data_IF_904232713010
#
_entry.id   IF_904232713010
#
_cell.length_a   1.000
_cell.length_b   1.000
_cell.length_c   1.000
_cell.angle_alpha   90.00
_cell.angle_beta   90.00
_cell.angle_gamma   90.00
#
_symmetry.space_group_name_H-M   'P 1'
#
loop_
_entity.id
_entity.type
_entity.pdbx_description
1 polymer ?
#
# COMPACT_ATOMS: atom_id res chain seq x y z
N UNK A 1 25.54 -58.11 47.34
CA UNK A 1 24.45 -59.22 47.95
C UNK A 1 23.43 -59.09 46.41
N UNK A 2 22.57 -60.05 45.93
CA UNK A 2 21.43 -60.18 45.46
C UNK A 2 21.32 -59.49 44.48
N UNK A 3 20.83 -59.53 43.28
CA UNK A 3 19.69 -60.01 42.35
C UNK A 3 18.35 -59.12 42.54
N UNK A 4 17.76 -58.84 41.29
CA UNK A 4 17.75 -59.70 39.98
C UNK A 4 17.49 -58.67 39.24
N UNK A 5 17.57 -58.43 37.73
CA UNK A 5 17.22 -59.04 36.70
C UNK A 5 15.89 -58.51 35.56
N UNK A 6 15.44 -58.45 34.87
CA UNK A 6 15.54 -58.76 33.68
C UNK A 6 15.05 -57.69 32.53
N UNK A 7 16.00 -57.94 30.96
CA UNK A 7 15.76 -58.32 29.97
C UNK A 7 14.95 -58.09 29.13
N UNK A 8 14.96 -57.73 28.22
CA UNK A 8 14.36 -57.71 26.58
C UNK A 8 15.17 -57.88 25.45
N UNK A 9 15.73 -59.82 25.64
CA UNK A 9 15.34 -60.61 24.66
C UNK A 9 15.05 -60.27 22.98
N UNK A 10 16.01 -60.55 22.44
CA UNK A 10 16.67 -60.48 21.38
C UNK A 10 16.05 -61.44 20.36
N UNK A 11 15.28 -61.73 18.92
CA UNK A 11 15.00 -62.31 18.43
C UNK A 11 15.30 -62.00 16.93
N UNK A 12 15.95 -63.06 16.36
CA UNK A 12 16.70 -63.20 14.58
C UNK A 12 16.05 -64.13 14.82
N UNK A 13 15.07 -64.15 13.23
CA UNK A 13 15.11 -65.29 12.25
C UNK A 13 15.35 -64.61 10.70
N UNK A 14 15.81 -65.79 9.94
CA UNK A 14 16.30 -65.43 8.84
C UNK A 14 15.11 -65.74 7.27
N UNK A 15 15.63 -65.07 6.67
CA UNK A 15 15.96 -65.80 5.23
C UNK A 15 14.11 -66.31 4.21
N UNK A 16 14.09 -65.57 3.30
CA UNK A 16 14.01 -66.13 2.09
C UNK A 16 13.68 -65.03 0.25
N UNK A 17 14.39 -65.34 0.03
CA UNK A 17 14.20 -64.39 -1.66
C UNK A 17 13.86 -65.62 -2.22
N UNK A 18 13.17 -65.74 -3.65
CA UNK A 18 13.62 -64.95 -4.60
C UNK A 18 12.28 -64.38 -5.57
N UNK A 19 13.17 -63.76 -6.57
CA UNK A 19 12.79 -63.22 -8.11
C UNK A 19 10.85 -63.23 -7.91
N UNK A 20 11.05 -62.15 -8.78
CA UNK A 20 10.92 -61.82 -10.49
C UNK A 20 10.18 -60.31 -10.66
N UNK A 21 10.57 -59.50 -12.13
CA UNK A 21 10.79 -58.48 -11.90
C UNK A 21 9.10 -57.85 -12.45
N UNK A 22 8.99 -56.37 -12.37
CA UNK A 22 9.04 -55.64 -13.42
C UNK A 22 9.30 -54.08 -12.79
N UNK A 23 9.94 -53.29 -13.85
CA UNK A 23 10.52 -52.11 -13.48
C UNK A 23 9.25 -51.45 -14.33
N UNK A 24 8.68 -50.21 -13.41
CA UNK A 24 7.55 -49.66 -13.86
C UNK A 24 7.90 -48.38 -12.95
N UNK A 25 7.99 -47.25 -13.21
CA UNK A 25 8.66 -45.81 -12.55
C UNK A 25 7.60 -45.20 -11.70
N UNK A 26 7.66 -44.97 -10.40
CA UNK A 26 7.29 -44.49 -9.66
C UNK A 26 6.82 -42.71 -9.84
N UNK A 27 7.09 -42.18 -11.27
CA UNK A 27 7.03 -41.03 -11.50
C UNK A 27 5.52 -40.42 -11.98
N UNK A 28 4.98 -41.96 -12.46
CA UNK A 28 3.45 -41.77 -13.27
C UNK A 28 2.34 -41.80 -12.46
N UNK A 29 2.37 -42.38 -11.06
CA UNK A 29 1.41 -42.32 -10.24
C UNK A 29 1.42 -41.04 -9.23
N UNK A 30 1.92 -39.83 -9.25
CA UNK A 30 2.36 -38.78 -8.96
C UNK A 30 1.49 -37.79 -9.60
N UNK A 31 1.44 -37.76 -10.78
CA UNK A 31 0.41 -36.87 -11.65
C UNK A 31 -0.99 -37.27 -11.64
N UNK A 32 -1.43 -38.45 -11.35
CA UNK A 32 -2.98 -38.46 -11.64
C UNK A 32 -3.88 -38.00 -9.75
N UNK A 33 -2.87 -38.31 -8.78
CA UNK A 33 -3.61 -37.52 -7.42
C UNK A 33 -3.46 -36.44 -7.20
N UNK A 34 -3.34 -35.34 -8.36
CA UNK A 34 -3.03 -33.21 -8.72
C UNK A 34 -4.67 -33.17 -8.75
N UNK A 35 -5.38 -33.82 -9.74
CA UNK A 35 -6.39 -33.72 -10.50
C UNK A 35 -8.13 -34.04 -9.72
N UNK A 36 -7.68 -34.50 -8.11
CA UNK A 36 -9.38 -34.27 -7.50
C UNK A 36 -9.04 -34.29 -5.91
N UNK A 37 -8.95 -32.79 -5.82
CA UNK A 37 -9.28 -32.29 -4.47
C UNK A 37 -9.52 -30.94 -4.89
N UNK A 38 -10.81 -30.45 -5.39
CA UNK A 38 -11.25 -28.93 -5.17
C UNK A 38 -12.84 -29.59 -4.80
N UNK A 39 -13.42 -28.70 -3.60
CA UNK A 39 -14.24 -28.80 -2.94
C UNK A 39 -14.61 -29.41 -1.56
N UNK A 40 -13.85 -28.91 -0.61
CA UNK A 40 -14.39 -28.77 0.89
C UNK A 40 -14.22 -27.59 1.48
N UNK A 41 -15.05 -27.03 1.61
CA UNK A 41 -15.05 -25.39 2.58
C UNK A 41 -14.77 -25.77 4.25
N UNK A 42 -13.68 -25.63 4.47
CA UNK A 42 -13.76 -25.01 6.24
C UNK A 42 -12.87 -24.28 6.33
N UNK A 43 -13.10 -23.44 7.08
CA UNK A 43 -12.29 -21.87 8.18
C UNK A 43 -10.87 -22.22 8.64
N UNK A 44 -10.26 -21.77 8.07
CA UNK A 44 -9.36 -21.13 8.37
C UNK A 44 -7.86 -19.82 8.13
N UNK A 45 -7.87 -19.29 8.38
CA UNK A 45 -6.71 -17.77 7.69
C UNK A 45 -5.60 -18.27 7.76
N UNK A 46 -4.75 -18.73 6.22
CA UNK A 46 -3.46 -18.82 6.66
C UNK A 46 -2.57 -17.92 5.94
N UNK A 47 -1.74 -17.37 6.47
CA UNK A 47 -1.29 -16.15 5.75
C UNK A 47 0.08 -16.47 5.07
N UNK A 48 -0.47 -16.53 3.59
CA UNK A 48 0.46 -17.20 2.41
C UNK A 48 1.52 -16.19 2.30
N UNK A 49 2.67 -16.56 2.82
CA UNK A 49 4.01 -15.42 2.20
C UNK A 49 4.15 -16.03 1.03
N UNK A 50 4.38 -14.50 -0.17
CA UNK A 50 4.78 -14.71 -1.56
C UNK A 50 5.68 -14.56 -1.53
N UNK A 51 6.65 -15.87 -2.38
CA UNK A 51 7.69 -15.55 -2.54
C UNK A 51 7.70 -15.41 -4.34
N UNK A 52 8.73 -14.45 -5.10
CA UNK A 52 8.47 -13.67 -5.87
C UNK A 52 9.39 -14.49 -6.88
N UNK A 53 9.01 -15.67 -8.10
CA UNK A 53 9.45 -16.74 -9.03
C UNK A 53 9.61 -15.89 -10.28
N UNK A 54 10.55 -15.17 -10.92
CA UNK A 54 10.61 -14.47 -12.38
C UNK A 54 10.42 -15.54 -13.26
N UNK A 55 9.57 -15.59 -14.27
CA UNK A 55 9.85 -16.25 -15.67
C UNK A 55 9.45 -15.18 -16.68
N UNK A 56 10.42 -14.97 -17.70
CA UNK A 56 10.35 -14.25 -18.64
C UNK A 56 9.33 -15.21 -19.95
N UNK A 57 8.48 -14.99 -20.74
CA UNK A 57 8.32 -15.41 -21.60
C UNK A 57 7.49 -14.17 -22.82
N UNK A 58 8.19 -14.21 -23.90
CA UNK A 58 8.21 -13.45 -25.33
C UNK A 58 7.06 -14.30 -25.32
N UNK A 59 5.79 -13.58 -26.51
CA UNK A 59 5.36 -13.79 -27.48
C UNK A 59 4.31 -12.79 -27.98
N UNK A 60 5.39 -12.20 -29.22
CA UNK A 60 4.41 -11.54 -30.59
C UNK A 60 3.39 -11.79 -31.18
N UNK A 61 2.70 -10.94 -31.69
CA UNK A 61 1.18 -10.88 -32.57
C UNK A 61 0.61 -9.41 -32.88
N UNK A 62 0.01 -9.20 -34.34
CA UNK A 62 -0.11 -8.24 -34.28
C UNK A 62 -1.37 -7.60 -34.94
N UNK A 63 -1.12 -6.01 -34.65
CA UNK A 63 -2.00 -5.12 -35.22
C UNK A 63 -3.14 -5.23 -36.33
N UNK A 64 -4.26 -4.24 -35.69
CA UNK A 64 -5.50 -3.84 -36.89
C UNK A 64 -6.11 -2.76 -36.42
N UNK A 65 -6.07 -1.93 -37.65
CA UNK A 65 -6.50 -0.48 -37.54
C UNK A 65 -7.91 -0.05 -37.32
N UNK A 66 -8.02 0.95 -36.61
CA UNK A 66 -8.40 1.88 -37.07
C UNK A 66 -9.46 2.16 -37.92
N UNK A 67 -10.78 2.57 -37.39
CA UNK A 67 -12.00 3.16 -38.33
C UNK A 67 -12.64 4.75 -37.91
N UNK A 68 -11.93 5.75 -38.44
CA UNK A 68 -12.60 6.84 -38.73
C UNK A 68 -14.00 7.22 -38.70
N UNK A 69 -14.94 7.52 -37.97
CA UNK A 69 -16.12 7.55 -38.61
C UNK A 69 -16.76 9.44 -38.55
N UNK A 70 -16.28 10.22 -39.50
CA UNK A 70 -16.83 11.55 -39.21
C UNK A 70 -18.44 11.80 -39.24
N UNK A 71 -18.74 12.92 -38.42
CA UNK A 71 -20.20 13.24 -38.29
C UNK A 71 -20.11 14.77 -38.14
N UNK A 72 -20.61 15.14 -39.22
CA UNK A 72 -20.54 16.77 -39.62
C UNK A 72 -21.72 17.52 -38.80
N UNK A 73 -20.85 17.80 -38.28
CA UNK A 73 -21.62 19.71 -37.53
C UNK A 73 -22.92 20.25 -38.53
N UNK A 74 -23.98 20.57 -38.29
CA UNK A 74 -24.90 21.59 -38.97
C UNK A 74 -25.44 22.81 -38.34
N UNK A 75 -24.41 23.45 -38.37
CA UNK A 75 -25.02 25.16 -37.76
C UNK A 75 -26.39 25.73 -38.17
N UNK A 76 -27.17 26.07 -36.98
CA UNK A 76 -28.03 26.42 -37.09
C UNK A 76 -28.45 27.33 -36.18
N UNK A 77 -28.54 29.10 -36.43
CA UNK A 77 -28.21 29.92 -36.34
C UNK A 77 -29.65 30.62 -35.26
N UNK A 78 -29.49 30.94 -34.04
CA UNK A 78 -30.37 31.59 -33.18
C UNK A 78 -30.13 32.86 -32.50
N UNK A 79 -31.02 33.57 -32.51
CA UNK A 79 -30.59 34.98 -32.12
C UNK A 79 -30.36 35.26 -30.53
N UNK A 80 -29.76 36.15 -30.38
CA UNK A 80 -29.04 36.47 -28.75
C UNK A 80 -30.17 37.52 -28.40
N UNK A 81 -30.77 36.94 -27.02
CA UNK A 81 -31.68 37.67 -26.23
C UNK A 81 -30.71 38.97 -25.52
N UNK A 82 -31.60 39.98 -24.86
CA UNK A 82 -30.95 41.44 -24.13
C UNK A 82 -30.09 40.87 -22.65
N UNK A 83 -29.53 41.50 -23.01
CA UNK A 83 -28.59 41.91 -21.25
C UNK A 83 -29.20 42.34 -20.44
N UNK A 84 -28.65 40.90 -19.36
CA UNK A 84 -29.58 41.46 -18.03
C UNK A 84 -28.34 41.29 -16.91
N UNK A 85 -28.23 42.29 -15.76
CA UNK A 85 -27.20 42.37 -14.98
C UNK A 85 -27.05 41.23 -13.64
N UNK A 86 -25.18 41.38 -14.12
CA UNK A 86 -25.33 40.04 -13.45
C UNK A 86 -25.66 39.88 -11.97
N UNK A 87 -25.64 39.08 -10.99
CA UNK A 87 -25.64 38.54 -9.62
C UNK A 87 -23.97 38.73 -9.31
N UNK A 88 -24.24 39.31 -7.73
CA UNK A 88 -22.60 39.46 -7.50
C UNK A 88 -22.00 38.51 -7.36
N UNK A 89 -21.05 37.90 -7.74
CA UNK A 89 -19.84 36.88 -8.04
C UNK A 89 -19.32 36.51 -6.65
N UNK A 90 -20.27 35.55 -6.03
CA UNK A 90 -20.18 34.40 -4.91
C UNK A 90 -18.23 34.03 -4.97
N UNK A 91 -17.66 34.56 -3.56
CA UNK A 91 -16.25 34.07 -3.71
C UNK A 91 -16.41 32.50 -4.47
N UNK A 92 -15.08 32.68 -5.49
CA UNK A 92 -14.67 30.98 -6.53
C UNK A 92 -13.98 30.65 -4.69
N UNK A 93 -13.93 28.97 -4.77
CA UNK A 93 -12.90 28.21 -4.15
C UNK A 93 -11.92 28.91 -4.35
N UNK A 94 -10.43 28.80 -3.44
CA UNK A 94 -9.37 28.83 -3.61
C UNK A 94 -8.79 27.89 -5.45
N UNK A 95 -8.35 28.84 -5.74
CA UNK A 95 -8.06 28.43 -6.79
C UNK A 95 -6.62 27.67 -6.52
N UNK A 96 -6.48 26.50 -7.35
CA UNK A 96 -5.30 25.41 -6.99
C UNK A 96 -4.60 25.94 -8.15
N UNK A 97 -4.05 26.47 -8.02
CA UNK A 97 -2.84 26.64 -9.39
C UNK A 97 -1.96 25.59 -9.81
N UNK A 98 -2.34 24.99 -10.84
CA UNK A 98 -1.19 23.52 -11.30
C UNK A 98 -0.58 23.92 -10.70
N UNK A 99 0.74 22.86 -10.51
CA UNK A 99 2.10 22.92 -10.78
C UNK A 99 2.58 22.88 -11.94
N UNK A 100 3.42 24.03 -11.98
CA UNK A 100 3.95 24.59 -13.80
C UNK A 100 5.39 24.10 -13.60
N UNK A 101 5.97 23.82 -14.54
CA UNK A 101 7.38 23.43 -14.53
C UNK A 101 7.97 22.43 -14.37
N UNK A 102 9.29 22.54 -13.60
CA UNK A 102 10.39 21.64 -12.83
C UNK A 102 9.61 20.93 -11.87
N UNK A 103 8.38 21.19 -11.22
CA UNK A 103 7.99 20.33 -9.68
C UNK A 103 7.41 18.99 -11.04
N UNK A 104 6.89 18.79 -11.98
CA UNK A 104 6.70 18.00 -12.53
C UNK A 104 7.81 16.91 -13.40
N UNK A 105 8.89 17.36 -13.22
CA UNK A 105 9.72 16.61 -13.77
C UNK A 105 10.62 15.28 -12.78
N UNK A 106 9.28 14.09 -12.21
CA UNK A 106 9.88 13.78 -11.17
C UNK A 106 10.56 11.83 -12.02
N UNK A 107 11.41 11.73 -11.90
CA UNK A 107 11.56 9.91 -11.98
C UNK A 107 9.99 9.01 -11.97
N UNK A 108 9.94 8.46 -12.71
CA UNK A 108 8.99 7.46 -12.99
C UNK A 108 8.49 6.78 -11.83
N UNK A 109 9.97 6.27 -10.82
CA UNK A 109 9.61 5.44 -10.16
C UNK A 109 9.14 6.00 -8.77
N UNK A 110 9.37 7.40 -9.04
CA UNK A 110 8.64 8.92 -7.79
C UNK A 110 7.56 8.88 -7.93
N UNK A 111 6.72 8.32 -8.96
CA UNK A 111 5.40 8.96 -9.03
C UNK A 111 4.43 8.44 -8.41
N UNK A 112 3.66 9.06 -7.58
CA UNK A 112 2.40 8.58 -6.89
C UNK A 112 1.45 9.25 -7.67
N UNK A 113 0.14 7.94 -7.69
CA UNK A 113 -1.17 8.35 -8.26
C UNK A 113 -2.34 8.95 -7.54
N UNK A 114 -2.24 10.15 -8.08
CA UNK A 114 -3.49 11.47 -7.98
C UNK A 114 -4.95 11.41 -8.24
N UNK A 115 -5.30 9.72 -9.05
CA UNK A 115 -6.23 9.66 -9.74
C UNK A 115 -6.60 8.55 -8.75
N UNK A 116 -6.57 7.98 -7.57
CA UNK A 116 -6.81 6.65 -7.02
C UNK A 116 -8.33 6.38 -6.87
N UNK A 117 -8.97 7.46 -6.92
CA UNK A 117 -10.33 7.11 -7.28
C UNK A 117 -11.27 7.12 -8.47
N UNK A 118 -10.85 7.70 -9.34
CA UNK A 118 -10.87 7.49 -10.78
C UNK A 118 -10.41 7.65 -11.99
N UNK A 119 -10.47 7.41 -13.02
CA UNK A 119 -9.77 8.33 -14.70
C UNK A 119 -10.19 9.68 -14.30
N UNK A 120 -8.79 10.29 -14.82
CA UNK A 120 -8.59 11.53 -15.15
C UNK A 120 -8.42 12.07 -16.17
N UNK A 121 -9.13 13.44 -16.50
CA UNK A 121 -8.32 14.27 -17.76
C UNK A 121 -7.12 14.92 -17.48
N UNK A 122 -6.51 15.56 -18.35
CA UNK A 122 -5.96 16.30 -18.00
C UNK A 122 -5.77 17.95 -17.43
N UNK A 123 -6.65 18.08 -17.13
CA UNK A 123 -7.74 19.32 -17.15
C UNK A 123 -8.43 19.03 -15.41
N UNK A 124 -8.42 17.99 -15.26
CA UNK A 124 -8.87 17.20 -14.20
C UNK A 124 -8.28 17.50 -12.79
N UNK A 125 -7.10 16.69 -13.43
CA UNK A 125 -5.73 15.96 -13.04
C UNK A 125 -5.11 17.82 -12.42
N UNK A 126 -5.03 18.29 -13.34
CA UNK A 126 -4.59 19.89 -13.27
C UNK A 126 -5.20 20.52 -12.39
N UNK A 127 -6.18 20.72 -12.38
CA UNK A 127 -7.51 20.83 -11.18
C UNK A 127 -7.34 20.52 -10.09
N UNK A 128 -6.73 18.99 -9.65
CA UNK A 128 -6.74 19.00 -8.24
C UNK A 128 -5.36 19.51 -8.07
N UNK A 129 -4.82 19.76 -8.26
CA UNK A 129 -3.31 20.30 -8.02
C UNK A 129 -2.17 19.22 -8.21
N UNK A 130 -2.24 19.09 -9.29
CA UNK A 130 -1.37 17.15 -9.55
C UNK A 130 -0.93 17.32 -10.94
N UNK A 131 -0.01 17.20 -11.44
CA UNK A 131 1.18 17.24 -12.48
C UNK A 131 0.29 15.65 -13.62
N UNK A 132 0.58 16.52 -14.91
CA UNK A 132 -0.12 15.21 -16.13
C UNK A 132 1.12 15.48 -17.10
N UNK A 133 1.78 14.39 -16.96
CA UNK A 133 2.74 13.91 -18.28
C UNK A 133 2.23 12.64 -18.92
N UNK A 134 1.92 12.50 -19.96
CA UNK A 134 1.55 11.11 -20.58
C UNK A 134 3.06 10.24 -20.70
N UNK A 135 2.67 9.14 -20.53
CA UNK A 135 3.73 8.44 -21.08
C UNK A 135 3.62 7.21 -22.36
N UNK A 136 4.66 7.74 -23.19
CA UNK A 136 4.81 6.88 -24.66
C UNK A 136 4.51 5.65 -24.42
N UNK A 137 4.97 4.76 -23.77
CA UNK A 137 4.65 3.44 -23.45
C UNK A 137 3.94 3.27 -22.33
N UNK A 138 2.39 2.93 -22.26
CA UNK A 138 1.51 2.82 -21.24
C UNK A 138 1.54 1.66 -21.06
N UNK A 139 1.91 1.04 -20.45
CA UNK A 139 1.53 -0.39 -19.81
C UNK A 139 0.09 -0.55 -18.90
N UNK A 140 -0.59 -1.21 -18.83
CA UNK A 140 -1.61 -1.25 -17.94
C UNK A 140 -1.46 -0.85 -16.56
N UNK A 141 0.14 -1.29 -16.00
CA UNK A 141 0.27 -1.59 -14.91
C UNK A 141 1.29 0.19 -14.52
N UNK A 142 1.51 1.13 -15.78
CA UNK A 142 2.96 1.54 -15.41
C UNK A 142 2.70 2.67 -14.45
N UNK A 143 3.59 3.57 -14.77
CA UNK A 143 3.72 4.57 -13.60
C UNK A 143 2.41 5.38 -14.07
N UNK A 144 1.88 6.17 -13.63
CA UNK A 144 0.84 7.22 -13.40
C UNK A 144 1.00 8.48 -14.45
N UNK A 145 0.02 8.93 -14.96
CA UNK A 145 0.44 10.05 -15.99
C UNK A 145 0.01 10.88 -15.04
N UNK A 146 -1.08 11.28 -14.13
CA UNK A 146 -1.67 11.94 -12.96
C UNK A 146 -1.00 11.76 -11.84
N UNK A 147 0.02 12.35 -11.05
CA UNK A 147 0.74 12.20 -10.10
C UNK A 147 1.06 13.20 -9.17
N UNK A 148 1.00 13.40 -7.72
CA UNK A 148 1.57 14.30 -6.97
C UNK A 148 2.63 15.19 -7.63
N UNK A 149 2.68 16.35 -7.09
CA UNK A 149 3.84 16.78 -7.24
C UNK A 149 4.66 16.89 -5.62
N UNK A 150 6.03 16.92 -5.67
CA UNK A 150 6.91 17.12 -4.18
C UNK A 150 5.90 17.84 -3.34
N UNK A 151 6.09 18.97 -3.41
CA UNK A 151 5.08 19.97 -2.45
C UNK A 151 3.51 19.94 -2.30
N UNK A 152 2.89 18.51 -3.08
CA UNK A 152 1.39 18.08 -3.00
C UNK A 152 0.59 19.11 -1.37
N UNK A 153 -0.60 19.92 -1.00
CA UNK A 153 -0.55 20.14 0.30
C UNK A 153 -1.21 18.88 0.95
N UNK A 154 -0.18 18.73 2.36
CA UNK A 154 -0.91 18.01 2.91
C UNK A 154 -0.96 18.11 4.72
N UNK A 155 -0.70 17.21 5.72
CA UNK A 155 -1.20 17.66 6.88
C UNK A 155 0.35 18.92 7.09
N UNK A 156 0.33 19.35 8.20
CA UNK A 156 1.47 19.61 8.78
C UNK A 156 1.81 19.66 10.22
N UNK A 157 2.72 19.37 10.58
CA UNK A 157 3.18 18.39 12.13
C UNK A 157 3.33 20.22 12.70
N UNK A 158 2.53 20.23 13.77
CA UNK A 158 2.64 20.79 15.02
C UNK A 158 4.29 20.21 15.90
N UNK A 159 4.32 20.83 17.16
CA UNK A 159 5.57 20.36 17.80
C UNK A 159 5.44 18.91 18.98
N UNK A 160 6.41 18.00 19.06
CA UNK A 160 6.34 17.04 19.96
C UNK A 160 6.18 17.54 21.17
N UNK A 161 5.10 16.52 21.70
CA UNK A 161 4.80 16.96 23.74
C UNK A 161 5.18 15.70 24.06
N UNK A 162 5.15 15.51 25.24
CA UNK A 162 5.69 14.25 26.12
C UNK A 162 3.75 14.22 26.54
N UNK A 163 3.48 12.31 26.66
CA UNK A 163 2.42 12.09 26.77
C UNK A 163 2.86 10.94 27.94
N UNK A 164 1.83 10.47 28.49
CA UNK A 164 1.61 9.29 29.32
C UNK A 164 2.31 7.89 28.66
N UNK A 165 2.03 7.88 27.39
CA UNK A 165 2.13 7.07 26.73
C UNK A 165 3.44 6.52 25.37
N UNK A 166 3.85 7.94 25.93
CA UNK A 166 4.99 8.37 24.68
C UNK A 166 5.02 9.67 24.25
N UNK A 167 4.90 10.10 23.08
CA UNK A 167 4.85 10.99 22.36
C UNK A 167 3.91 11.69 21.92
N UNK A 168 3.56 12.81 21.56
CA UNK A 168 2.00 13.50 21.10
C UNK A 168 2.32 14.55 20.20
N UNK A 169 1.87 14.78 18.97
CA UNK A 169 1.99 16.00 18.24
C UNK A 169 0.46 16.19 17.73
N UNK A 170 0.29 17.68 17.49
CA UNK A 170 -0.96 17.91 16.42
C UNK A 170 -0.91 17.59 14.79
N UNK A 171 -1.57 17.25 13.98
CA UNK A 171 -1.36 17.45 12.44
C UNK A 171 -2.70 18.09 11.79
N UNK A 172 -2.10 19.00 11.07
CA UNK A 172 -3.32 20.12 10.62
C UNK A 172 -3.14 19.97 8.97
N UNK A 173 -3.88 19.97 8.40
CA UNK A 173 -4.19 19.82 6.85
C UNK A 173 -5.57 21.34 6.90
N UNK A 174 -4.46 22.53 6.14
CA UNK A 174 -5.60 23.61 5.99
C UNK A 174 -5.93 23.61 4.62
N UNK A 175 -5.22 22.94 3.81
CA UNK A 175 -6.02 22.55 2.54
C UNK A 175 -7.01 21.63 2.09
N UNK A 176 -7.97 20.94 1.42
CA UNK A 176 -8.91 20.02 1.61
C UNK A 176 -8.04 19.16 0.89
N UNK A 177 -8.34 17.84 0.48
CA UNK A 177 -8.21 17.25 -0.08
C UNK A 177 -8.82 17.21 -1.52
N UNK A 178 -8.88 16.11 -3.00
CA UNK A 178 -10.13 15.96 -3.42
C UNK A 178 -10.84 15.08 -3.35
N UNK A 179 -10.72 14.27 -1.58
CA UNK A 179 -11.46 13.10 -1.21
C UNK A 179 -12.14 13.82 -0.01
N UNK A 180 -13.47 13.49 -0.26
CA UNK A 180 -14.59 13.75 0.97
C UNK A 180 -14.21 13.37 1.62
N UNK A 181 -14.92 14.28 2.91
CA UNK A 181 -14.42 14.18 4.48
C UNK A 181 -12.91 13.88 4.78
N UNK A 182 -12.53 15.39 4.42
CA UNK A 182 -10.82 15.33 5.01
C UNK A 182 -11.32 15.61 6.70
N UNK A 183 -10.19 14.82 7.48
CA UNK A 183 -9.57 15.54 8.69
C UNK A 183 -8.91 16.13 8.61
N UNK A 184 -9.95 17.35 9.09
CA UNK A 184 -8.67 18.85 8.71
C UNK A 184 -7.53 18.80 10.07
N UNK A 185 -8.11 17.75 11.19
CA UNK A 185 -7.13 17.87 12.41
C UNK A 185 -6.77 16.12 13.09
N UNK A 186 -5.53 15.62 13.06
CA UNK A 186 -5.16 14.70 13.92
C UNK A 186 -4.23 14.43 14.66
N UNK A 187 -4.50 13.80 15.61
CA UNK A 187 -3.63 13.55 16.82
C UNK A 187 -2.35 11.80 16.07
N UNK A 188 -1.29 12.78 16.05
CA UNK A 188 -0.20 11.78 16.41
C UNK A 188 0.06 11.16 17.50
N UNK A 189 0.17 10.01 17.69
CA UNK A 189 1.06 9.85 19.28
C UNK A 189 1.93 8.66 18.80
N UNK A 190 2.88 8.87 19.08
CA UNK A 190 4.92 7.47 19.15
C UNK A 190 4.58 6.89 20.13
N UNK A 191 4.88 5.69 20.37
CA UNK A 191 5.33 5.09 20.98
C UNK A 191 6.43 4.05 21.41
N UNK A 192 7.20 4.18 21.92
CA UNK A 192 8.20 2.95 22.38
C UNK A 192 8.04 1.91 23.04
N UNK A 193 7.29 0.83 22.07
CA UNK A 193 6.76 -0.31 22.98
C UNK A 193 7.87 -1.22 23.50
N UNK A 194 8.91 -1.05 22.60
CA UNK A 194 10.55 -1.99 23.02
C UNK A 194 11.37 -1.84 22.20
N UNK A 195 12.79 -1.74 22.76
CA UNK A 195 13.70 -1.78 22.03
C UNK A 195 13.41 -2.25 20.57
N UNK A 196 12.77 -2.75 19.92
CA UNK A 196 12.47 -3.65 18.86
C UNK A 196 11.53 -2.98 17.94
N UNK A 197 10.26 -2.00 18.76
CA UNK A 197 8.40 -2.18 18.44
C UNK A 197 8.66 -0.52 18.45
N UNK A 198 8.47 0.07 17.36
CA UNK A 198 8.00 1.28 17.17
C UNK A 198 6.52 1.63 17.09
N UNK A 199 5.62 1.58 17.51
CA UNK A 199 4.07 2.02 17.53
C UNK A 199 3.93 3.65 17.51
N UNK A 200 3.37 4.10 15.78
CA UNK A 200 2.46 5.12 15.77
C UNK A 200 1.26 4.70 15.16
N UNK A 201 0.36 5.75 16.06
CA UNK A 201 -0.94 6.07 15.35
C UNK A 201 -1.39 7.55 15.19
N UNK A 202 -2.23 7.53 14.02
CA UNK A 202 -2.95 8.78 13.68
C UNK A 202 -4.08 9.13 13.61
N UNK A 203 -4.80 9.34 14.71
CA UNK A 203 -6.30 9.19 15.06
C UNK A 203 -7.09 10.96 14.72
N UNK A 204 -8.03 10.60 14.99
CA UNK A 204 -9.66 11.76 15.24
C UNK A 204 -9.55 12.39 16.41
N UNK A 205 -8.91 13.49 17.18
CA UNK A 205 -8.99 13.61 18.49
C UNK A 205 -10.76 13.90 18.83
N UNK A 206 -11.10 14.27 17.68
CA UNK A 206 -13.20 14.72 18.02
C UNK A 206 -13.63 13.38 17.97
N UNK A 207 -13.58 13.05 17.46
CA UNK A 207 -14.61 11.66 17.09
C UNK A 207 -13.75 9.98 17.25
N UNK A 208 -14.73 9.41 17.70
CA UNK A 208 -13.47 7.90 17.61
C UNK A 208 -14.10 6.86 16.34
N UNK A 209 -12.92 6.84 15.82
CA UNK A 209 -13.19 5.98 14.82
C UNK A 209 -12.77 4.27 15.22
N UNK A 210 -13.48 3.28 13.91
CA UNK A 210 -13.40 1.64 14.18
C UNK A 210 -11.99 1.53 14.33
N UNK A 211 -11.26 1.02 15.56
CA UNK A 211 -10.45 0.31 15.58
C UNK A 211 -10.74 -0.75 15.59
N UNK A 212 -9.70 -1.86 15.16
CA UNK A 212 -9.63 -3.85 15.19
C UNK A 212 -9.32 -3.48 16.51
N UNK A 213 -10.64 -4.63 17.18
CA UNK A 213 -10.86 -5.38 18.23
C UNK A 213 -9.05 -6.52 18.05
N UNK A 214 -8.17 -6.03 18.79
CA UNK A 214 -7.02 -7.02 18.62
C UNK A 214 -6.64 -7.52 20.22
N UNK A 215 -6.82 -8.42 20.56
CA UNK A 215 -6.16 -9.18 22.26
C UNK A 215 -4.96 -9.03 22.27
N UNK A 216 -4.51 -7.79 22.03
CA UNK A 216 -2.99 -7.15 22.41
C UNK A 216 -3.12 -8.18 23.82
N UNK A 217 -1.88 -8.98 23.72
CA UNK A 217 -1.61 -9.46 24.81
C UNK A 217 -1.17 -7.88 26.10
N UNK A 218 -1.41 -8.00 27.41
CA UNK A 218 -1.04 -6.44 28.10
C UNK A 218 -0.02 -5.75 27.77
N UNK A 219 0.35 -5.13 27.65
CA UNK A 219 1.77 -4.85 27.68
C UNK A 219 3.00 -5.06 28.92
N UNK A 220 3.80 -5.64 28.32
CA UNK A 220 4.69 -5.82 29.69
C UNK A 220 5.14 -4.29 29.74
N UNK A 221 5.44 -4.32 31.07
CA UNK A 221 5.82 -2.83 31.69
C UNK A 221 7.07 -3.16 31.22
N UNK A 222 8.06 -2.37 29.68
CA UNK A 222 9.28 -2.64 29.49
C UNK A 222 10.34 -1.97 30.87
N UNK A 223 11.42 -2.38 30.76
CA UNK A 223 12.54 -1.91 31.93
C UNK A 223 12.42 -0.38 31.60
N UNK A 224 12.35 0.77 32.06
CA UNK A 224 12.33 2.13 32.15
C UNK A 224 14.08 1.89 31.22
N UNK A 225 14.29 2.41 30.27
CA UNK A 225 15.66 2.45 30.19
C UNK A 225 16.13 1.16 29.09
N UNK A 226 15.87 0.54 28.27
CA UNK A 226 16.34 0.13 26.66
C UNK A 226 16.42 0.82 25.99
N UNK A 227 17.70 1.02 25.33
CA UNK A 227 17.87 1.88 24.73
C UNK A 227 16.64 0.52 22.97
N UNK A 228 16.16 1.98 22.30
CA UNK A 228 15.85 1.44 20.99
C UNK A 228 16.81 0.87 20.17
N UNK A 229 16.60 0.02 19.07
CA UNK A 229 16.93 -0.17 17.98
C UNK A 229 17.11 0.74 16.82
N UNK A 230 16.32 1.03 17.19
CA UNK A 230 15.82 2.52 15.72
C UNK A 230 15.85 3.76 16.40
N UNK A 231 16.18 5.05 15.27
CA UNK A 231 16.01 6.74 15.96
C UNK A 231 14.46 6.55 14.56
N UNK A 232 14.28 7.25 14.91
CA UNK A 232 13.03 8.10 14.35
C UNK A 232 12.98 9.57 14.53
N UNK A 233 12.96 9.89 12.59
CA UNK A 233 12.91 11.51 12.33
C UNK A 233 11.89 12.27 11.57
N UNK A 234 11.50 13.39 11.74
CA UNK A 234 10.46 13.79 11.68
C UNK A 234 10.33 15.29 10.63
N UNK A 235 9.80 14.87 9.44
CA UNK A 235 9.64 15.98 8.41
C UNK A 235 8.20 16.80 8.68
N UNK A 236 8.35 17.80 9.04
CA UNK A 236 7.31 18.95 9.68
C UNK A 236 6.36 18.99 8.77
N UNK A 237 6.58 19.49 7.46
CA UNK A 237 5.84 19.86 6.53
C UNK A 237 6.26 19.63 4.99
N UNK A 238 5.95 18.55 3.82
CA UNK A 238 4.97 18.22 4.16
C UNK A 238 5.48 16.97 5.37
N UNK A 239 3.90 16.67 6.29
CA UNK A 239 3.83 15.75 7.29
C UNK A 239 4.71 14.48 6.85
N UNK A 240 6.00 13.68 7.50
CA UNK A 240 6.15 12.68 7.24
C UNK A 240 7.16 11.76 8.39
N UNK A 241 7.83 10.60 8.44
CA UNK A 241 8.64 10.58 9.18
C UNK A 241 9.73 9.66 8.74
N UNK A 242 10.74 9.31 8.84
CA UNK A 242 11.57 7.97 9.25
C UNK A 242 12.01 7.62 10.14
N UNK A 243 12.09 6.12 9.73
CA UNK A 243 12.56 5.52 10.73
C UNK A 243 14.30 4.48 10.12
N UNK A 244 15.20 5.14 11.30
CA UNK A 244 16.48 4.60 10.93
C UNK A 244 17.17 3.72 11.60
N UNK A 245 17.53 2.21 11.34
CA UNK A 245 18.06 1.39 12.19
C UNK A 245 19.49 1.90 12.45
N UNK A 246 19.83 2.01 13.69
CA UNK A 246 20.60 2.85 14.37
C UNK A 246 22.01 2.14 13.89
N UNK A 247 21.75 0.42 13.68
CA UNK A 247 23.16 -0.09 13.95
C UNK A 247 24.07 0.11 12.58
N UNK A 248 23.36 0.09 11.41
CA UNK A 248 24.02 0.82 10.50
C UNK A 248 23.42 1.95 9.28
N UNK A 249 22.37 2.45 10.09
CA UNK A 249 22.07 4.03 9.71
C UNK A 249 20.89 3.81 8.24
N UNK A 250 20.24 2.56 8.02
CA UNK A 250 19.61 2.20 6.71
C UNK A 250 18.28 2.91 7.35
N UNK A 251 17.59 2.97 6.56
CA UNK A 251 16.14 4.04 6.76
C UNK A 251 15.37 2.78 6.23
N UNK A 252 14.13 2.75 6.81
CA UNK A 252 13.57 1.32 6.67
C UNK A 252 12.14 1.74 6.00
#
# INVERSE_FOLDING_TARGET
MNHRRRLVEMWRVSARTPVAGLALSVLTIALFAYFLCVCTPDRKTTVTRILVLESELDLSGPSLERARGNVRRTVADRQRPPYQPEPKRKRSPVSRSAPRGELCQLPLEERFECARDRSLSRAECEARGCCYVPLRNSLSNGPPWCFYPPAYPGYKMGPLTPSPRGQTATLTRSTPSYLPQDISTLRLEVREESAGCLHLTLKDPAHPRYEVPLSLAQPRKIPEAQETLYAVEFQPDPFGFLVRRKSNGRVL
#
